data_IF_032495053800
#
_entry.id   IF_032495053800
#
_cell.length_a   1.000
_cell.length_b   1.000
_cell.length_c   1.000
_cell.angle_alpha   90.00
_cell.angle_beta   90.00
_cell.angle_gamma   90.00
#
_symmetry.space_group_name_H-M   'P 1'
#
loop_
_entity.id
_entity.type
_entity.pdbx_description
1 polymer ?
#
# COMPACT_ATOMS: atom_id res chain seq x y z
N UNK A 1 -21.20 -9.47 -25.81
CA UNK A 1 -20.75 -9.53 -24.66
C UNK A 1 -19.40 -10.28 -24.45
N UNK A 2 -18.11 -9.66 -24.43
CA UNK A 2 -16.72 -10.50 -24.06
C UNK A 2 -17.19 -11.07 -22.68
N UNK A 3 -16.69 -12.29 -23.03
CA UNK A 3 -16.43 -13.18 -21.59
C UNK A 3 -15.29 -12.24 -20.70
N UNK A 4 -15.29 -12.02 -19.84
CA UNK A 4 -14.08 -11.86 -18.79
C UNK A 4 -13.13 -12.68 -18.76
N UNK A 5 -14.09 -13.86 -18.49
CA UNK A 5 -12.70 -15.26 -18.15
C UNK A 5 -12.41 -15.44 -19.46
N UNK A 6 -12.35 -15.18 -20.75
CA UNK A 6 -12.21 -15.61 -21.83
C UNK A 6 -10.74 -15.09 -22.23
N UNK A 7 -10.51 -14.06 -21.49
CA UNK A 7 -9.27 -13.21 -21.80
C UNK A 7 -8.10 -13.49 -20.61
N UNK A 8 -7.12 -13.84 -21.52
CA UNK A 8 -5.60 -14.05 -20.87
C UNK A 8 -5.24 -13.04 -19.58
N UNK A 9 -5.09 -12.02 -20.18
CA UNK A 9 -5.01 -10.89 -19.53
C UNK A 9 -5.51 -10.53 -18.03
N UNK A 10 -6.96 -10.94 -18.12
CA UNK A 10 -7.58 -11.12 -16.77
C UNK A 10 -7.17 -11.55 -15.76
N UNK A 11 -6.98 -13.09 -16.11
CA UNK A 11 -6.24 -13.78 -15.26
C UNK A 11 -4.66 -13.52 -14.43
N UNK A 12 -4.14 -12.90 -15.46
CA UNK A 12 -2.45 -11.90 -15.39
C UNK A 12 -3.17 -11.03 -14.10
N UNK A 13 -4.13 -10.20 -14.16
CA UNK A 13 -4.44 -9.25 -13.88
C UNK A 13 -5.45 -9.42 -12.48
N UNK A 14 -5.78 -10.30 -12.17
CA UNK A 14 -6.58 -10.86 -11.15
C UNK A 14 -5.11 -11.47 -10.07
N UNK A 15 -4.77 -12.16 -10.53
CA UNK A 15 -3.53 -12.96 -10.15
C UNK A 15 -2.46 -11.93 -9.42
N UNK A 16 -2.10 -10.64 -10.17
CA UNK A 16 -1.30 -10.03 -9.71
C UNK A 16 -1.91 -8.92 -8.34
N UNK A 17 -3.06 -8.60 -8.51
CA UNK A 17 -3.89 -8.20 -7.89
C UNK A 17 -4.39 -9.23 -6.19
N UNK A 18 -4.06 -10.23 -6.83
CA UNK A 18 -4.63 -10.92 -5.36
C UNK A 18 -2.72 -10.98 -4.65
N UNK A 19 -2.00 -10.82 -5.18
CA UNK A 19 -0.94 -11.11 -4.57
C UNK A 19 -0.14 -9.77 -3.87
N UNK A 20 -0.58 -8.40 -4.40
CA UNK A 20 -0.72 -7.46 -3.87
C UNK A 20 -1.90 -7.20 -2.52
N UNK A 21 -3.27 -7.60 -2.58
CA UNK A 21 -4.08 -7.60 -1.89
C UNK A 21 -3.48 -8.36 -0.75
N UNK A 22 -2.74 -9.41 -1.23
CA UNK A 22 -2.56 -10.38 0.21
C UNK A 22 -1.54 -9.60 1.38
N UNK A 23 0.04 -9.02 0.69
CA UNK A 23 0.75 -8.49 1.38
C UNK A 23 0.51 -7.33 2.17
N UNK A 24 -0.17 -6.60 1.26
CA UNK A 24 -0.91 -5.11 1.65
C UNK A 24 -1.99 -5.04 2.68
N UNK A 25 -3.68 -5.97 2.45
CA UNK A 25 -3.99 -6.34 3.82
C UNK A 25 -3.43 -6.15 5.24
N UNK A 26 -2.41 -7.31 5.19
CA UNK A 26 -1.32 -7.57 6.78
C UNK A 26 -0.67 -6.65 7.09
N UNK A 27 0.03 -5.14 6.10
CA UNK A 27 1.01 -4.50 6.43
C UNK A 27 -0.33 -3.27 6.63
N UNK A 28 -1.34 -3.41 5.83
CA UNK A 28 -2.13 -2.10 6.03
C UNK A 28 -2.97 -2.65 8.06
N UNK A 29 -3.01 -3.75 8.49
CA UNK A 29 -3.23 -3.98 9.68
C UNK A 29 -2.88 -2.85 10.69
N UNK A 30 -0.94 -3.46 10.38
CA UNK A 30 -0.29 -2.46 11.12
C UNK A 30 -0.46 -1.17 11.00
N UNK A 31 -0.35 -0.61 9.63
CA UNK A 31 -0.43 0.87 9.25
C UNK A 31 -1.44 1.45 10.27
N UNK A 32 -2.62 1.19 10.30
CA UNK A 32 -4.05 1.69 10.66
C UNK A 32 -3.79 1.57 12.10
N UNK A 33 -3.92 0.53 12.94
CA UNK A 33 -3.60 0.39 14.08
C UNK A 33 -2.43 1.40 14.54
N UNK A 34 -1.29 1.26 13.70
CA UNK A 34 -0.13 2.58 14.11
C UNK A 34 -0.43 4.02 13.98
N UNK A 35 -2.08 4.63 13.58
CA UNK A 35 -1.95 5.94 13.22
C UNK A 35 -1.47 6.25 12.32
N UNK A 36 -1.00 5.77 11.09
CA UNK A 36 -0.15 6.34 10.01
C UNK A 36 -0.59 6.00 8.32
N UNK A 37 -1.46 6.18 8.26
CA UNK A 37 -2.69 5.81 7.29
C UNK A 37 -1.60 6.18 5.92
N UNK A 38 -1.31 7.62 5.79
CA UNK A 38 -0.62 8.19 4.85
C UNK A 38 0.89 7.95 4.30
N UNK A 39 1.60 7.08 5.49
CA UNK A 39 3.04 6.68 5.19
C UNK A 39 3.35 5.81 4.09
N UNK A 40 2.24 5.07 3.42
CA UNK A 40 2.23 4.36 1.78
C UNK A 40 2.33 5.81 0.76
N UNK A 41 1.63 6.42 0.35
CA UNK A 41 1.49 7.75 -0.20
C UNK A 41 2.93 8.68 0.15
N UNK A 42 3.10 8.59 1.22
CA UNK A 42 4.68 9.82 0.86
C UNK A 42 5.89 7.97 0.60
N UNK A 43 6.04 7.29 1.24
CA UNK A 43 7.03 6.51 0.72
C UNK A 43 7.03 6.22 -0.82
N UNK A 44 5.69 5.86 -1.40
CA UNK A 44 5.34 5.95 -3.00
C UNK A 44 6.12 7.42 -3.82
N UNK A 45 5.87 8.46 -2.54
CA UNK A 45 6.50 9.44 -3.56
C UNK A 45 7.85 9.48 -3.44
N UNK A 46 8.19 9.45 -1.92
CA UNK A 46 10.05 8.97 -1.88
C UNK A 46 10.70 8.52 -3.30
N UNK A 47 9.57 7.31 -3.13
CA UNK A 47 10.03 6.39 -4.64
C UNK A 47 10.06 7.03 -5.98
N UNK A 48 9.26 7.95 -6.35
CA UNK A 48 8.80 8.76 -7.32
C UNK A 48 9.97 9.64 -7.34
N UNK A 49 10.49 10.46 -6.66
CA UNK A 49 11.66 11.59 -6.45
C UNK A 49 12.94 10.76 -6.82
N UNK A 50 12.89 9.51 -6.23
CA UNK A 50 14.05 8.74 -6.65
C UNK A 50 14.18 8.12 -7.95
N UNK A 51 12.87 8.33 -9.06
CA UNK A 51 12.78 8.22 -10.23
C UNK A 51 12.85 9.49 -10.86
N UNK A 52 12.40 10.50 -10.14
CA UNK A 52 12.93 12.06 -10.77
C UNK A 52 14.27 12.00 -10.76
N UNK A 53 14.70 11.62 -9.81
CA UNK A 53 16.36 12.07 -9.77
C UNK A 53 17.77 11.31 -10.72
N UNK A 54 17.20 10.33 -11.44
CA UNK A 54 17.50 9.57 -12.21
C UNK A 54 17.74 9.67 -13.42
N UNK A 55 16.48 10.48 -14.12
CA UNK A 55 15.90 11.42 -14.92
C UNK A 55 17.08 11.74 -14.95
N UNK A 56 17.25 13.36 -14.08
CA UNK A 56 17.86 14.38 -13.94
C UNK A 56 19.74 14.01 -13.91
N UNK A 57 19.89 12.97 -13.75
CA UNK A 57 20.92 12.24 -13.63
C UNK A 57 21.39 11.47 -15.21
N UNK A 58 20.18 11.35 -16.03
CA UNK A 58 20.53 10.84 -17.37
C UNK A 58 20.87 9.75 -17.39
N UNK A 59 20.30 8.64 -16.47
CA UNK A 59 19.90 7.69 -16.00
C UNK A 59 18.84 6.59 -17.16
N UNK A 60 18.99 5.77 -17.45
CA UNK A 60 18.27 5.08 -18.15
C UNK A 60 17.11 4.88 -16.96
N UNK A 61 15.48 5.40 -18.16
CA UNK A 61 14.03 5.02 -17.42
C UNK A 61 14.05 3.89 -16.45
N UNK A 62 13.68 2.61 -17.43
CA UNK A 62 13.48 1.14 -17.17
C UNK A 62 14.91 0.82 -16.49
N UNK A 63 15.94 1.58 -15.92
CA UNK A 63 17.38 0.73 -15.93
C UNK A 63 17.11 0.00 -14.34
N UNK A 64 18.10 -0.64 -13.88
CA UNK A 64 18.71 -1.26 -12.52
C UNK A 64 19.02 0.03 -11.24
N UNK A 65 19.26 0.59 -12.15
CA UNK A 65 19.98 1.84 -11.59
C UNK A 65 18.64 2.88 -10.73
N UNK A 66 17.81 3.04 -11.52
CA UNK A 66 16.68 4.13 -11.34
C UNK A 66 15.90 3.30 -10.26
N UNK A 67 15.83 2.16 -10.44
CA UNK A 67 14.86 1.31 -9.35
C UNK A 67 15.73 1.52 -7.89
N UNK A 68 17.31 1.58 -7.89
CA UNK A 68 18.05 1.31 -6.74
C UNK A 68 17.98 2.94 -5.94
N UNK A 69 17.98 3.98 -7.41
CA UNK A 69 17.80 5.51 -6.67
C UNK A 69 16.12 5.17 -5.80
N UNK A 70 15.18 4.77 -6.72
CA UNK A 70 13.63 4.49 -6.07
C UNK A 70 14.12 4.21 -4.78
N UNK A 71 14.37 2.63 -4.73
CA UNK A 71 14.92 2.36 -3.14
C UNK A 71 15.38 3.56 -2.56
N UNK A 72 16.43 3.42 -2.84
CA UNK A 72 17.24 4.36 -1.80
C UNK A 72 16.43 5.75 -1.11
N UNK A 73 15.96 6.51 -2.01
CA UNK A 73 15.03 7.59 -1.70
C UNK A 73 13.74 6.92 -0.47
N UNK A 74 13.11 5.91 -1.12
CA UNK A 74 12.56 5.03 -0.14
C UNK A 74 12.41 4.72 1.15
N UNK A 75 14.10 4.27 1.42
CA UNK A 75 14.51 3.53 2.38
C UNK A 75 15.03 5.25 3.49
N UNK A 76 15.55 6.43 2.78
CA UNK A 76 15.57 7.61 3.30
C UNK A 76 14.37 7.92 4.07
N UNK A 77 13.14 7.61 3.21
CA UNK A 77 12.20 8.10 3.80
C UNK A 77 11.24 7.19 5.22
N UNK A 78 11.52 5.92 4.95
CA UNK A 78 11.66 4.86 6.57
C UNK A 78 12.38 5.05 7.37
N UNK A 79 13.81 5.50 7.22
CA UNK A 79 14.97 6.26 7.89
C UNK A 79 14.06 7.71 8.81
N UNK A 80 13.74 8.26 8.08
CA UNK A 80 12.93 9.60 8.44
C UNK A 80 11.61 9.30 9.71
N UNK A 81 11.06 8.32 8.98
CA UNK A 81 9.51 8.27 9.68
C UNK A 81 9.93 7.44 11.28
N UNK A 82 10.89 6.31 11.16
CA UNK A 82 11.11 6.09 12.17
C UNK A 82 11.55 6.75 13.37
N UNK A 83 12.54 7.68 12.86
CA UNK A 83 13.64 8.51 13.22
C UNK A 83 12.26 9.38 14.50
N UNK A 84 11.34 9.93 13.38
CA UNK A 84 10.38 10.93 13.92
C UNK A 84 9.40 10.25 14.60
N UNK A 85 8.79 9.00 14.82
CA UNK A 85 8.23 8.45 15.79
C UNK A 85 8.82 7.83 16.91
N UNK A 86 10.26 7.88 17.03
CA UNK A 86 10.87 8.25 18.27
C UNK A 86 10.31 9.60 19.24
N UNK A 87 9.82 10.54 18.74
CA UNK A 87 10.36 11.72 18.85
C UNK A 87 9.14 12.19 19.37
N UNK A 88 7.74 11.46 19.15
CA UNK A 88 6.80 11.58 20.16
C UNK A 88 6.12 12.29 21.51
N UNK A 89 7.26 12.42 21.93
CA UNK A 89 6.94 13.53 23.07
C UNK A 89 6.48 15.02 22.87
N UNK A 90 6.43 15.49 21.03
CA UNK A 90 5.60 16.85 20.91
C UNK A 90 4.66 16.20 20.86
N UNK A 91 3.44 17.61 20.95
CA UNK A 91 2.58 17.65 20.79
C UNK A 91 1.52 17.75 19.16
N UNK A 92 2.61 17.51 18.23
CA UNK A 92 2.17 16.78 17.15
C UNK A 92 2.32 15.64 16.73
N UNK A 93 1.03 15.15 15.74
CA UNK A 93 0.89 13.79 15.30
C UNK A 93 2.16 13.16 14.71
N UNK A 94 2.75 12.00 14.33
CA UNK A 94 3.37 11.62 13.51
C UNK A 94 3.22 11.76 12.00
N UNK A 95 1.65 11.95 11.75
CA UNK A 95 1.06 11.47 10.67
C UNK A 95 0.80 13.08 9.84
N UNK A 96 1.28 14.58 10.86
CA UNK A 96 1.32 15.30 10.10
C UNK A 96 2.96 15.89 9.39
N UNK A 97 3.66 14.91 9.93
CA UNK A 97 5.30 14.75 9.70
C UNK A 97 5.08 13.89 8.15
N UNK A 98 4.66 12.95 8.11
CA UNK A 98 4.27 11.93 7.15
C UNK A 98 3.90 12.76 6.01
N UNK A 99 1.92 13.42 6.11
CA UNK A 99 2.01 14.42 5.16
C UNK A 99 2.36 15.59 4.73
N UNK A 100 3.63 16.22 5.47
CA UNK A 100 4.47 17.30 4.85
C UNK A 100 5.74 16.77 4.06
N UNK A 101 6.21 15.50 4.60
CA UNK A 101 7.00 14.71 3.67
C UNK A 101 6.41 14.14 2.41
N UNK A 102 5.66 13.93 2.06
CA UNK A 102 4.51 13.13 1.03
C UNK A 102 4.19 15.13 0.09
N UNK A 103 4.29 15.58 0.92
CA UNK A 103 4.01 17.16 -0.41
C UNK A 103 5.13 17.50 -0.64
N UNK A 104 5.79 17.85 0.31
CA UNK A 104 7.08 18.04 -0.01
C UNK A 104 7.65 17.22 -1.21
N UNK A 105 7.99 15.82 -1.30
CA UNK A 105 8.36 15.02 -2.54
C UNK A 105 7.51 15.54 -3.46
N UNK A 106 6.11 15.06 -3.42
CA UNK A 106 4.87 15.61 -4.64
C UNK A 106 5.37 16.47 -5.28
N UNK A 107 5.84 17.90 -4.45
CA UNK A 107 5.97 19.40 -5.15
C UNK A 107 7.51 19.33 -6.12
N UNK A 108 8.38 18.48 -5.21
CA UNK A 108 9.67 18.23 -6.10
C UNK A 108 9.71 17.12 -7.26
N UNK A 109 8.76 16.21 -7.43
CA UNK A 109 8.44 15.47 -8.42
C UNK A 109 8.19 16.42 -9.73
N UNK A 110 6.96 16.71 -9.30
CA UNK A 110 6.70 17.81 -10.07
C UNK A 110 7.47 18.96 -10.92
N UNK A 111 8.47 19.62 -9.66
CA UNK A 111 9.07 20.43 -10.32
C UNK A 111 10.41 20.15 -11.55
N UNK A 112 10.86 18.69 -10.98
CA UNK A 112 11.93 18.21 -12.08
C UNK A 112 11.06 17.37 -13.38
N UNK A 113 9.77 17.18 -13.16
CA UNK A 113 8.88 16.32 -14.23
C UNK A 113 8.66 17.63 -15.19
N UNK A 114 8.09 18.66 -14.50
CA UNK A 114 7.79 19.93 -15.31
C UNK A 114 8.93 20.21 -16.80
N UNK A 115 10.31 19.83 -16.45
CA UNK A 115 11.17 20.42 -17.83
C UNK A 115 11.26 18.87 -18.59
N UNK A 116 10.11 17.90 -18.32
CA UNK A 116 10.56 16.39 -19.05
C UNK A 116 9.06 16.68 -20.05
N UNK A 117 9.61 16.30 -21.13
CA UNK A 117 8.50 16.10 -22.39
C UNK A 117 7.46 15.00 -22.04
N UNK A 118 7.94 13.94 -21.46
CA UNK A 118 7.25 12.85 -20.99
C UNK A 118 6.54 12.82 -19.21
N UNK A 119 6.53 14.18 -18.93
CA UNK A 119 6.35 14.17 -17.32
C UNK A 119 4.62 14.68 -16.89
N UNK A 120 3.81 14.63 -18.08
CA UNK A 120 2.44 14.16 -17.88
C UNK A 120 2.02 13.26 -18.03
N UNK A 121 2.29 12.19 -18.59
CA UNK A 121 2.61 10.50 -18.92
C UNK A 121 2.85 10.00 -18.18
N UNK A 122 4.40 10.13 -17.34
CA UNK A 122 4.43 9.68 -16.03
C UNK A 122 3.95 10.09 -14.83
N UNK A 123 3.58 10.80 -14.49
CA UNK A 123 2.53 11.07 -13.54
C UNK A 123 1.14 10.34 -13.19
N UNK A 124 0.38 10.06 -14.80
CA UNK A 124 -0.57 9.36 -14.95
C UNK A 124 -0.35 7.86 -14.47
N UNK A 125 1.00 7.30 -15.47
CA UNK A 125 1.01 6.15 -14.99
C UNK A 125 1.49 5.65 -13.37
N UNK A 126 2.16 6.95 -12.67
CA UNK A 126 2.39 6.56 -11.22
C UNK A 126 0.87 6.28 -10.61
N UNK A 127 0.28 7.45 -10.86
CA UNK A 127 -0.97 7.19 -10.22
C UNK A 127 -2.04 5.99 -10.35
N UNK A 128 -2.35 5.34 -12.00
CA UNK A 128 -3.20 4.68 -12.68
C UNK A 128 -2.35 3.33 -12.38
N UNK A 129 -1.41 3.46 -12.27
CA UNK A 129 -0.81 1.66 -12.83
C UNK A 129 -1.07 1.29 -14.31
N UNK A 130 -0.82 0.12 -14.32
CA UNK A 130 -0.91 -0.73 -15.72
C UNK A 130 -1.39 -2.07 -15.75
N UNK A 131 -2.47 -2.67 -14.43
CA UNK A 131 -2.65 -4.14 -14.44
C UNK A 131 -3.08 -5.13 -15.63
N UNK A 132 -3.31 -4.57 -16.61
CA UNK A 132 -3.91 -5.17 -17.97
C UNK A 132 -2.55 -5.24 -18.77
N UNK A 133 -1.21 -4.96 -18.78
CA UNK A 133 0.04 -5.05 -19.32
C UNK A 133 1.02 -5.53 -18.54
N UNK A 134 0.67 -6.30 -17.37
CA UNK A 134 2.03 -6.49 -16.90
C UNK A 134 2.62 -7.90 -17.37
N UNK A 135 3.59 -8.26 -17.21
CA UNK A 135 4.49 -9.40 -17.72
C UNK A 135 4.45 -10.20 -16.69
N UNK A 136 3.85 -11.66 -17.14
CA UNK A 136 3.75 -12.69 -15.83
C UNK A 136 5.17 -12.83 -15.35
N UNK A 137 6.39 -12.60 -16.07
CA UNK A 137 7.09 -13.15 -14.60
C UNK A 137 7.65 -12.31 -14.31
N UNK A 138 7.42 -10.87 -14.08
CA UNK A 138 7.22 -9.63 -13.18
C UNK A 138 6.41 -9.84 -12.15
N UNK A 139 4.85 -10.49 -12.00
CA UNK A 139 3.76 -11.04 -11.53
C UNK A 139 4.90 -12.00 -10.41
N UNK A 140 5.97 -12.96 -10.83
CA UNK A 140 6.26 -14.10 -10.63
C UNK A 140 7.45 -13.70 -9.15
N UNK A 141 8.40 -12.13 -9.86
CA UNK A 141 9.02 -12.03 -9.33
C UNK A 141 8.48 -11.22 -8.04
N UNK A 142 7.28 -10.49 -7.96
CA UNK A 142 6.87 -9.20 -7.24
C UNK A 142 6.09 -10.76 -6.46
N UNK A 143 5.44 -11.45 -6.40
CA UNK A 143 5.11 -12.82 -5.64
C UNK A 143 6.63 -13.21 -4.78
N UNK A 144 7.54 -13.61 -5.38
CA UNK A 144 8.62 -13.85 -4.57
C UNK A 144 9.32 -13.26 -3.57
N UNK A 145 9.25 -11.59 -4.26
CA UNK A 145 9.99 -10.93 -2.98
C UNK A 145 8.81 -10.68 -2.15
N UNK A 146 7.05 -10.58 -2.20
CA UNK A 146 6.33 -10.40 -1.05
C UNK A 146 6.35 -11.84 -0.20
N UNK A 147 6.31 -13.35 -0.72
CA UNK A 147 6.09 -14.24 -0.20
C UNK A 147 7.53 -14.11 1.12
N UNK A 148 9.34 -13.44 0.19
CA UNK A 148 9.68 -13.74 1.36
C UNK A 148 9.74 -12.63 3.07
N UNK A 149 9.14 -11.11 1.86
CA UNK A 149 8.68 -10.25 3.73
C UNK A 149 7.63 -10.80 4.03
N UNK A 150 6.86 -11.33 3.67
CA UNK A 150 5.96 -11.85 4.06
C UNK A 150 6.30 -13.43 5.53
N UNK A 151 7.53 -13.84 4.91
CA UNK A 151 7.81 -15.05 5.75
C UNK A 151 8.84 -14.07 6.96
N UNK A 152 9.83 -12.95 6.24
CA UNK A 152 10.18 -12.74 7.43
C UNK A 152 9.41 -11.62 8.32
N UNK A 153 8.66 -11.11 8.22
CA UNK A 153 7.39 -10.31 9.26
C UNK A 153 6.44 -11.68 9.97
N UNK A 154 6.78 -12.91 9.37
CA UNK A 154 5.66 -13.68 10.26
C UNK A 154 6.85 -14.65 11.34
N UNK A 155 7.79 -14.81 10.72
CA UNK A 155 8.98 -15.37 11.81
C UNK A 155 9.10 -14.03 12.80
N UNK A 156 8.75 -12.51 12.47
CA UNK A 156 9.28 -11.30 13.47
C UNK A 156 7.67 -10.90 13.94
N UNK A 157 6.90 -11.78 13.84
CA UNK A 157 5.61 -11.27 13.94
C UNK A 157 5.37 -10.65 15.83
N UNK A 158 5.96 -11.51 16.69
CA UNK A 158 5.72 -10.82 17.78
C UNK A 158 6.31 -9.42 18.28
N UNK A 159 7.49 -9.39 17.83
CA UNK A 159 8.25 -7.89 18.16
C UNK A 159 7.07 -6.37 17.21
N UNK A 160 6.86 -6.91 16.32
CA UNK A 160 5.70 -6.25 15.50
C UNK A 160 4.63 -6.17 15.80
N UNK A 161 3.34 -6.85 16.14
CA UNK A 161 2.79 -6.74 16.98
C UNK A 161 2.83 -6.29 18.40
N UNK A 162 3.56 -6.15 19.22
CA UNK A 162 3.87 -5.53 20.15
C UNK A 162 4.10 -4.32 19.87
N UNK A 163 4.61 -3.86 19.17
CA UNK A 163 5.15 -2.65 19.24
C UNK A 163 4.02 -1.82 18.26
N UNK A 164 3.48 -2.49 17.57
CA UNK A 164 2.33 -1.84 16.71
C UNK A 164 0.76 -1.96 17.48
N UNK A 165 0.65 -2.77 18.95
CA UNK A 165 -0.81 -3.09 19.98
C UNK A 165 -0.46 -1.19 20.81
N UNK A 166 1.17 -1.84 21.87
CA UNK A 166 1.65 -1.10 23.02
C UNK A 166 2.91 -0.88 22.79
N UNK A 167 2.89 0.39 21.74
CA UNK A 167 4.76 0.40 21.57
C UNK A 167 5.31 1.19 22.95
N UNK A 168 4.21 1.57 24.13
CA UNK A 168 5.05 2.21 25.48
C UNK A 168 5.60 0.74 26.14
N UNK A 169 4.51 -0.29 25.81
CA UNK A 169 4.97 -0.88 26.76
C UNK A 169 5.80 -2.00 26.27
N UNK A 170 6.41 -2.27 24.89
CA UNK A 170 7.17 -2.59 24.66
C UNK A 170 8.58 -1.81 25.02
N UNK A 171 8.45 -0.66 24.87
CA UNK A 171 9.68 0.14 25.47
C UNK A 171 9.85 0.12 25.95
N UNK A 172 9.44 -0.31 27.16
CA UNK A 172 9.31 -0.25 28.62
C UNK A 172 10.02 -1.59 28.52
N UNK A 173 9.54 -2.66 27.89
CA UNK A 173 9.72 -3.95 27.70
C UNK A 173 11.57 -4.68 27.24
N UNK A 174 12.20 -3.01 27.17
CA UNK A 174 13.46 -2.94 26.66
C UNK A 174 13.76 -2.97 25.26
N UNK A 175 12.43 -2.63 24.58
CA UNK A 175 12.71 -3.22 22.69
C UNK A 175 13.31 -1.70 22.60
N UNK A 176 13.90 -1.50 21.19
CA UNK A 176 14.82 -0.29 20.74
C UNK A 176 13.52 -0.45 19.77
N UNK A 177 12.39 0.81 19.73
CA UNK A 177 11.57 1.03 18.73
C UNK A 177 12.21 1.64 17.36
N UNK A 178 13.03 2.55 17.63
CA UNK A 178 14.24 2.95 16.26
C UNK A 178 14.20 1.61 15.09
N UNK A 179 14.86 0.52 15.62
CA UNK A 179 15.17 -0.15 15.09
C UNK A 179 13.87 -0.71 14.37
N UNK A 180 12.78 -0.90 15.15
CA UNK A 180 11.63 -2.50 14.64
C UNK A 180 11.01 -1.29 13.47
N UNK A 181 10.54 -0.28 13.84
CA UNK A 181 10.27 0.40 12.84
C UNK A 181 11.08 0.64 11.84
N UNK A 182 11.92 1.32 11.66
CA UNK A 182 13.12 0.89 10.51
C UNK A 182 13.20 -0.31 9.59
N UNK A 183 13.36 -1.16 10.41
CA UNK A 183 13.08 -2.49 9.97
C UNK A 183 11.87 -3.01 9.16
N UNK A 184 10.45 -2.65 9.67
CA UNK A 184 8.72 -2.28 9.39
C UNK A 184 8.95 -1.36 8.51
N UNK A 185 9.28 -0.65 8.69
CA UNK A 185 9.03 1.02 7.10
C UNK A 185 9.94 0.39 6.32
N UNK A 186 11.03 -0.27 6.40
CA UNK A 186 12.20 -0.65 5.07
C UNK A 186 11.18 -1.92 4.36
N UNK A 187 11.13 -2.61 5.11
CA UNK A 187 10.19 -3.87 4.30
C UNK A 187 8.77 -3.42 3.60
N UNK A 188 8.39 -2.61 4.31
CA UNK A 188 6.86 -1.94 3.65
C UNK A 188 7.20 -1.02 2.35
N UNK A 189 8.59 -0.40 2.54
CA UNK A 189 8.47 0.40 0.93
C UNK A 189 9.40 -0.36 0.07
N UNK A 190 9.80 -1.55 0.62
CA UNK A 190 10.14 -2.53 -0.72
C UNK A 190 9.51 -2.90 -1.21
N UNK A 191 7.89 -3.36 -0.48
CA UNK A 191 6.46 -3.55 -1.26
C UNK A 191 6.09 -2.63 -1.66
N UNK A 192 5.96 -1.32 -1.07
CA UNK A 192 5.31 0.15 -1.96
C UNK A 192 6.18 0.13 -3.16
N UNK A 193 7.32 0.16 -3.51
CA UNK A 193 8.19 0.58 -4.35
C UNK A 193 7.83 -0.21 -5.63
N UNK A 194 7.44 -1.41 -5.21
CA UNK A 194 7.60 -2.53 -6.39
C UNK A 194 5.73 -2.43 -6.54
N UNK A 195 4.96 -2.48 -5.49
CA UNK A 195 3.39 -2.27 -6.11
C UNK A 195 3.07 -1.27 -6.83
N UNK A 196 3.98 0.08 -6.69
CA UNK A 196 3.36 1.28 -7.42
C UNK A 196 3.77 1.31 -8.53
N UNK A 197 4.67 0.52 -8.86
CA UNK A 197 5.14 0.46 -10.25
C UNK A 197 4.09 -0.18 -11.30
N UNK A 198 3.21 -1.20 -10.74
CA UNK A 198 2.29 -2.52 -11.13
C UNK A 198 1.09 -1.74 -11.41
N UNK A 199 0.40 -1.32 -10.02
CA UNK A 199 -0.93 -1.43 -9.54
C UNK A 199 -1.38 0.66 -9.57
N UNK A 200 -0.22 1.25 -9.23
CA UNK A 200 0.02 2.76 -9.45
C UNK A 200 -0.42 2.70 -7.80
N UNK A 201 -0.13 4.01 -6.97
CA UNK A 201 -0.23 4.60 -6.35
C UNK A 201 -1.64 4.48 -5.52
N UNK A 202 -2.42 4.64 -6.11
CA UNK A 202 -4.27 4.97 -5.76
C UNK A 202 -4.42 3.41 -5.82
N UNK A 203 -4.34 2.51 -6.03
CA UNK A 203 -4.99 0.84 -5.99
C UNK A 203 -3.99 0.32 -4.18
N UNK A 204 -3.01 0.94 -4.30
CA UNK A 204 -2.03 0.53 -3.75
C UNK A 204 -2.84 0.65 -2.26
N UNK A 205 -2.70 2.14 -2.13
CA UNK A 205 -3.44 2.73 -1.26
C UNK A 205 -4.68 2.15 -0.83
N UNK A 206 -5.14 2.03 -1.44
CA UNK A 206 -6.50 1.03 -1.54
C UNK A 206 -6.31 -0.04 -0.91
N UNK A 207 -5.67 -1.63 -1.67
CA UNK A 207 -5.52 -2.26 -1.30
C UNK A 207 -4.75 -2.37 0.48
N UNK A 208 -4.03 -1.07 1.00
CA UNK A 208 -3.29 -0.96 2.61
C UNK A 208 -4.96 -0.73 3.22
N UNK A 209 -5.14 0.08 3.21
CA UNK A 209 -6.12 1.05 3.86
C UNK A 209 -7.70 0.08 3.85
N UNK A 210 -8.50 0.10 2.94
CA UNK A 210 -9.73 -0.20 2.91
C UNK A 210 -9.98 -1.96 3.29
N UNK A 211 -9.30 -2.89 3.02
CA UNK A 211 -9.36 -4.32 3.88
C UNK A 211 -9.05 -4.49 5.11
N UNK A 212 -7.81 -3.83 5.06
CA UNK A 212 -7.55 -3.55 6.97
C UNK A 212 -8.79 -2.97 7.70
N UNK A 213 -9.28 -1.59 7.41
CA UNK A 213 -9.97 -0.93 7.87
C UNK A 213 -11.60 -1.96 7.89
N UNK A 214 -12.07 -3.04 6.90
CA UNK A 214 -13.18 -3.47 6.86
C UNK A 214 -13.01 -5.16 7.66
N UNK A 215 -11.83 -5.52 8.22
CA UNK A 215 -11.63 -6.25 9.22
C UNK A 215 -11.35 -5.98 10.99
N UNK A 216 -11.07 -4.67 10.60
CA UNK A 216 -11.13 -3.67 12.02
C UNK A 216 -12.49 -3.67 12.37
N UNK A 217 -12.68 -3.28 11.59
CA UNK A 217 -14.44 -2.82 12.04
C UNK A 217 -15.46 -4.02 12.25
N UNK A 218 -15.06 -5.24 11.53
CA UNK A 218 -15.79 -6.23 12.15
C UNK A 218 -15.91 -7.31 13.11
N UNK A 219 -14.29 -7.00 13.29
CA UNK A 219 -13.63 -7.79 14.85
C UNK A 219 -12.36 -7.25 15.64
N UNK A 220 -12.60 -7.14 16.88
CA UNK A 220 -11.26 -7.16 17.40
C UNK A 220 -10.45 -8.21 17.34
N UNK A 221 -10.76 -9.34 16.83
CA UNK A 221 -9.85 -10.45 16.93
C UNK A 221 -8.99 -10.73 15.59
N UNK A 222 -7.78 -10.18 15.82
CA UNK A 222 -6.37 -10.15 14.61
C UNK A 222 -6.39 -10.87 13.45
N UNK A 223 -6.72 -11.78 13.76
CA UNK A 223 -6.33 -13.54 12.69
C UNK A 223 -7.84 -12.88 11.92
N UNK A 224 -8.69 -12.94 12.84
CA UNK A 224 -10.09 -12.58 11.84
C UNK A 224 -10.25 -11.69 10.85
N UNK A 225 -10.08 -10.75 11.70
CA UNK A 225 -9.70 -9.40 10.85
C UNK A 225 -8.68 -9.39 9.93
N UNK A 226 -7.94 -10.09 9.75
CA UNK A 226 -6.92 -10.05 8.85
C UNK A 226 -7.69 -10.71 7.29
N UNK A 227 -8.20 -12.42 7.98
CA UNK A 227 -9.17 -13.15 7.22
C UNK A 227 -10.38 -12.63 6.55
N UNK A 228 -11.05 -11.62 7.08
CA UNK A 228 -12.13 -10.40 6.34
C UNK A 228 -11.22 -9.41 5.64
N UNK A 229 -10.08 -9.30 6.51
CA UNK A 229 -9.14 -8.36 4.62
C UNK A 229 -9.30 -8.91 3.79
N UNK A 230 -8.72 -10.16 3.50
CA UNK A 230 -8.08 -10.58 2.61
C UNK A 230 -9.31 -11.09 1.27
N UNK A 231 -10.22 -11.40 2.26
CA UNK A 231 -11.52 -11.65 1.44
C UNK A 231 -12.51 -10.27 1.00
N UNK A 232 -12.08 -9.47 1.39
CA UNK A 232 -12.66 -8.40 0.72
C UNK A 232 -11.38 -7.85 -0.47
N UNK A 233 -9.63 -7.90 0.03
CA UNK A 233 -9.26 -7.85 -1.15
C UNK A 233 -9.62 -8.53 -2.75
N UNK A 234 -9.93 -9.90 -2.25
CA UNK A 234 -10.53 -10.49 -3.07
C UNK A 234 -11.64 -10.10 -4.33
N UNK A 235 -12.78 -10.81 -3.44
CA UNK A 235 -14.07 -9.49 -3.79
C UNK A 235 -13.85 -8.46 -4.86
N UNK A 236 -12.92 -7.48 -3.86
CA UNK A 236 -13.21 -5.84 -4.37
C UNK A 236 -12.69 -6.47 -6.01
N UNK A 237 -11.35 -7.14 -5.97
CA UNK A 237 -10.26 -7.21 -7.08
C UNK A 237 -10.98 -8.04 -8.40
N UNK A 238 -11.92 -8.94 -7.85
CA UNK A 238 -13.07 -9.73 -9.10
C UNK A 238 -13.74 -8.58 -9.36
N UNK A 239 -14.83 -8.05 -8.44
CA UNK A 239 -15.88 -7.20 -9.05
C UNK A 239 -14.95 -6.13 -9.87
N UNK A 240 -13.66 -5.32 -9.27
CA UNK A 240 -13.06 -4.49 -10.36
C UNK A 240 -13.27 -4.66 -11.69
N UNK A 241 -12.84 -6.13 -11.77
CA UNK A 241 -11.75 -6.17 -13.30
C UNK A 241 -12.49 -6.60 -13.94
N UNK A 242 -13.96 -6.84 -13.31
CA UNK A 242 -15.34 -7.67 -13.65
C UNK A 242 -15.95 -5.87 -14.78
N UNK A 243 -16.12 -5.12 -13.54
CA UNK A 243 -16.62 -3.97 -14.50
C UNK A 243 -15.72 -3.09 -14.61
N UNK A 244 -14.41 -3.14 -14.95
CA UNK A 244 -13.58 -2.97 -15.74
C UNK A 244 -13.54 -3.27 -16.81
N UNK A 245 -13.83 -4.06 -17.26
CA UNK A 245 -13.45 -4.98 -18.56
C UNK A 245 -14.92 -4.36 -19.15
N UNK A 246 -16.08 -4.89 -18.52
CA UNK A 246 -17.70 -4.68 -19.01
C UNK A 246 -17.77 -3.32 -19.65
N UNK A 247 -17.39 -2.44 -18.77
CA UNK A 247 -17.38 -1.01 -18.79
C UNK A 247 -16.49 0.09 -19.56
N UNK A 248 -15.33 -0.87 -20.52
CA UNK A 248 -14.39 -0.09 -20.57
C UNK A 248 -13.41 0.66 -19.61
N UNK A 249 -12.92 0.58 -18.60
CA UNK A 249 -12.46 1.03 -17.70
C UNK A 249 -11.34 0.88 -17.22
N UNK A 250 -10.51 2.12 -16.67
CA UNK A 250 -8.82 1.43 -16.26
C UNK A 250 -9.57 0.75 -14.87
N UNK A 251 -8.78 -0.39 -14.87
CA UNK A 251 -8.34 -1.70 -14.00
C UNK A 251 -8.30 -1.01 -12.55
N UNK A 252 -7.12 -0.68 -12.39
CA UNK A 252 -6.78 0.07 -10.49
C UNK A 252 -8.04 0.66 -10.13
N UNK A 253 -8.68 1.91 -10.99
CA UNK A 253 -9.80 2.94 -10.34
C UNK A 253 -11.07 2.03 -10.24
N UNK A 254 -11.50 0.98 -11.34
CA UNK A 254 -12.57 0.01 -10.73
C UNK A 254 -12.38 -0.74 -9.92
N UNK A 255 -11.07 -1.23 -9.69
CA UNK A 255 -11.09 -2.07 -8.41
C UNK A 255 -11.16 -1.21 -7.09
N UNK A 256 -10.55 -0.24 -6.97
CA UNK A 256 -10.69 0.69 -5.68
C UNK A 256 -12.00 0.80 -5.42
N UNK A 257 -12.86 1.49 -6.28
CA UNK A 257 -14.42 2.01 -6.23
C UNK A 257 -14.97 1.24 -5.87
N UNK A 258 -14.57 -0.82 -6.11
CA UNK A 258 -15.40 -1.45 -5.87
C UNK A 258 -15.18 -2.12 -4.42
N UNK A 259 -13.76 -1.72 -3.92
CA UNK A 259 -13.49 -1.99 -2.38
C UNK A 259 -14.26 -1.19 -1.99
N UNK A 260 -14.56 -0.07 -2.26
CA UNK A 260 -14.57 1.30 -1.56
C UNK A 260 -16.63 1.14 -0.96
N UNK A 261 -16.86 0.56 -2.61
CA UNK A 261 -18.92 0.37 -2.03
C UNK A 261 -18.87 -0.66 -1.24
N UNK A 262 -18.08 -1.74 -1.55
CA UNK A 262 -17.90 -2.71 -0.46
C UNK A 262 -18.04 -2.90 1.13
N UNK A 263 -16.68 -1.63 1.52
CA UNK A 263 -16.66 -1.00 3.03
C UNK A 263 -17.87 -0.16 2.90
N UNK A 264 -18.14 0.10 2.14
CA UNK A 264 -19.78 1.38 2.72
C UNK A 264 -21.12 0.20 2.81
N UNK A 265 -21.09 -1.06 2.16
CA UNK A 265 -22.13 -1.74 2.17
C UNK A 265 -22.24 -2.35 3.87
N UNK A 266 -20.75 -2.80 4.26
CA UNK A 266 -20.51 -3.56 5.15
C UNK A 266 -20.53 -2.32 6.99
N UNK A 267 -20.27 -1.01 6.58
CA UNK A 267 -20.61 -0.23 7.78
C UNK A 267 -22.24 -0.17 7.23
N UNK A 268 -22.93 -0.15 6.61
CA UNK A 268 -24.39 -0.07 6.80
C UNK A 268 -24.86 -1.49 7.64
N UNK A 269 -24.28 -2.52 7.57
CA UNK A 269 -24.45 -4.06 7.70
C UNK A 269 -24.07 -3.60 9.23
N UNK A 270 -23.24 -3.25 9.67
CA UNK A 270 -22.90 -2.94 11.07
C UNK A 270 -23.22 -2.58 11.83
N UNK A 271 -23.82 -1.05 11.21
CA UNK A 271 -24.40 -0.34 11.72
C UNK A 271 -25.92 -0.57 12.09
N UNK A 272 -26.73 -1.50 11.10
CA UNK A 272 -28.23 -1.85 11.41
C UNK A 272 -28.12 -2.94 12.38
N UNK A 273 -26.71 -3.77 12.20
CA UNK A 273 -26.75 -4.69 13.60
C UNK A 273 -26.92 -4.53 15.13
N UNK A 274 -25.92 -3.19 14.86
CA UNK A 274 -25.90 -2.97 16.72
C UNK A 274 -27.02 -2.31 17.04
N UNK A 275 -28.18 -1.27 16.26
CA UNK A 275 -29.15 -0.79 16.41
C UNK A 275 -30.80 -2.02 16.56
N UNK A 276 -30.16 -3.13 15.82
CA UNK A 276 -31.53 -4.39 16.15
C UNK A 276 -30.62 -5.05 17.99
N UNK A 277 -29.41 -5.12 18.15
CA UNK A 277 -29.07 -5.74 19.17
C UNK A 277 -29.36 -4.83 20.22
N UNK A 278 -29.46 -2.99 20.20
CA UNK A 278 -29.53 -2.39 21.19
C UNK A 278 -31.59 -2.21 21.54
N UNK A 279 -32.18 -3.06 21.06
CA UNK A 279 -33.40 -2.92 20.99
C UNK A 279 -34.00 -4.04 22.27
N UNK A 280 -34.23 -3.70 23.21
CA UNK A 280 -34.37 -4.68 24.26
C UNK A 280 -35.76 -5.19 24.15
#
# INVERSE_FOLDING_TARGET
MTDAFALPFFWTALTVSLVLAGIHAYLGFHIVRRGVIFVDLALAQMAALGVALALVLRVKEDGPYTYLLALGMTFVGAAVFAWLRGQEKRNVPLEAFIGIVFATAQATVFLVLEKSPAGPEHIKETLVGSLFTVDPRHVLYVAALYAVIGAAHFLLRRPFFEITNDPKGAQARGRRLFWWDLAFYAMFGLVVTSSVQIAGVLLVFGFLVIPAVAGLMATPRTGVALAIGWVFGVVGSMMGLIGSIRFDLPAAPSILVSLSILLFLLGIVLTVRQKSAARP
#
